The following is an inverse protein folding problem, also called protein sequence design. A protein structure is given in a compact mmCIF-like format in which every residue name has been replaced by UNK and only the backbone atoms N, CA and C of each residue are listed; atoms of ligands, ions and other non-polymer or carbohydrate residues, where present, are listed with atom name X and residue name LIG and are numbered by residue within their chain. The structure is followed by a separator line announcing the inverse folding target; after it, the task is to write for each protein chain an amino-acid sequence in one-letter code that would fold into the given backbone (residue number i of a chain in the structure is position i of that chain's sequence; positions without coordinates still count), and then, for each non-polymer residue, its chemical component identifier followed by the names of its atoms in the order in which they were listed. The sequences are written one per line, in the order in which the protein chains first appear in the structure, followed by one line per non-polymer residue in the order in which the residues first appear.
data_IF_523474081568
#
_entry.id   IF_523474081568
#
_cell.length_a   1.000
_cell.length_b   1.000
_cell.length_c   1.000
_cell.angle_alpha   90.00
_cell.angle_beta   90.00
_cell.angle_gamma   90.00
#
_symmetry.space_group_name_H-M   'P 1'
#
loop_
_entity.id
_entity.type
_entity.pdbx_description
1 polymer ?
#
# COMPACT_ATOMS: atom_id res chain seq x y z
N UNK A 1 11.33 3.47 8.10
CA UNK A 1 11.21 2.28 7.30
C UNK A 1 12.51 1.24 7.01
N UNK A 2 12.13 0.51 6.33
CA UNK A 2 13.80 -0.92 6.68
C UNK A 2 13.86 -0.84 5.15
N UNK A 3 13.84 0.04 3.92
CA UNK A 3 14.46 0.15 2.76
C UNK A 3 16.27 0.05 2.57
N UNK A 4 16.52 0.82 3.52
CA UNK A 4 18.04 0.59 3.15
C UNK A 4 18.66 -1.23 3.26
N UNK A 5 17.66 -1.73 4.15
CA UNK A 5 18.47 -2.99 4.39
C UNK A 5 18.03 -4.09 3.24
N UNK A 6 17.53 -3.38 1.93
CA UNK A 6 16.88 -4.19 0.96
C UNK A 6 17.45 -3.27 -0.36
N UNK A 7 17.94 -2.54 -0.30
CA UNK A 7 18.50 -1.63 -1.92
C UNK A 7 19.30 -0.81 -0.92
N UNK A 8 20.44 -0.99 -2.02
CA UNK A 8 21.80 0.30 -1.86
C UNK A 8 21.03 1.13 -2.82
N UNK A 9 20.53 3.07 -2.69
CA UNK A 9 20.87 3.62 -3.29
C UNK A 9 22.39 4.12 -3.32
N UNK A 10 22.49 4.28 -5.25
CA UNK A 10 23.84 4.85 -5.54
C UNK A 10 23.44 6.19 -5.69
N UNK A 11 23.73 7.10 -5.08
CA UNK A 11 23.59 8.86 -4.96
C UNK A 11 24.50 9.07 -5.97
N UNK A 12 25.41 8.53 -6.18
CA UNK A 12 26.34 9.02 -6.82
C UNK A 12 25.86 9.44 -9.16
N UNK A 13 24.42 8.50 -8.81
CA UNK A 13 24.17 8.06 -10.03
C UNK A 13 22.44 9.04 -10.07
N UNK A 14 22.14 9.60 -9.24
CA UNK A 14 20.88 10.12 -9.27
C UNK A 14 21.17 11.68 -9.50
N UNK A 15 20.08 12.07 -10.00
CA UNK A 15 20.06 13.64 -10.78
C UNK A 15 19.68 14.33 -9.03
N UNK A 16 20.72 15.47 -8.90
CA UNK A 16 20.69 16.39 -7.89
C UNK A 16 19.07 17.23 -7.56
N UNK A 17 18.59 17.39 -8.49
CA UNK A 17 17.08 17.41 -8.65
C UNK A 17 15.99 16.65 -8.32
N UNK A 18 16.23 15.00 -8.32
CA UNK A 18 15.53 13.99 -7.66
C UNK A 18 15.94 13.76 -6.28
N UNK A 19 16.73 14.55 -5.85
CA UNK A 19 16.79 13.55 -4.37
C UNK A 19 15.77 13.36 -3.16
N UNK A 20 15.09 14.43 -3.41
CA UNK A 20 13.69 14.02 -2.72
C UNK A 20 12.68 12.91 -3.05
N UNK A 21 12.79 12.24 -4.41
CA UNK A 21 12.04 11.19 -4.78
C UNK A 21 12.69 9.45 -3.48
N UNK A 22 13.93 9.83 -2.90
CA UNK A 22 14.31 8.84 -2.36
C UNK A 22 14.59 9.14 -0.94
N UNK A 23 13.87 10.17 -0.75
CA UNK A 23 13.55 10.60 1.17
C UNK A 23 12.98 9.16 1.50
N UNK A 24 13.37 8.77 2.67
CA UNK A 24 12.90 7.61 3.61
C UNK A 24 12.17 8.33 4.42
N UNK A 25 10.81 7.55 4.38
CA UNK A 25 9.66 7.95 5.00
C UNK A 25 9.56 7.53 6.45
N UNK A 26 8.91 8.46 7.35
CA UNK A 26 9.50 8.44 8.69
C UNK A 26 8.70 7.35 9.36
N UNK A 27 8.86 6.28 10.02
CA UNK A 27 8.91 5.14 10.27
C UNK A 27 7.45 5.12 11.43
N UNK A 28 7.11 6.76 12.11
CA UNK A 28 6.48 6.89 12.73
C UNK A 28 4.78 7.23 12.28
N UNK A 29 5.18 7.82 11.27
CA UNK A 29 3.43 7.60 9.83
C UNK A 29 3.77 6.56 8.95
N UNK A 30 4.34 5.46 9.25
CA UNK A 30 4.38 4.37 8.50
C UNK A 30 4.38 3.01 8.99
N UNK A 31 3.43 1.98 8.45
CA UNK A 31 3.62 0.82 9.33
C UNK A 31 3.67 -0.18 8.03
N UNK A 32 4.16 -1.39 8.19
CA UNK A 32 4.60 -2.18 7.04
C UNK A 32 3.34 -3.25 7.26
N UNK A 33 2.57 -3.41 8.22
CA UNK A 33 1.99 -4.81 9.21
C UNK A 33 2.18 -6.03 8.98
N UNK A 34 3.48 -5.97 9.29
CA UNK A 34 4.16 -7.38 9.23
C UNK A 34 4.62 -7.61 7.71
N UNK A 35 4.14 -7.21 6.76
CA UNK A 35 4.61 -7.77 5.51
C UNK A 35 6.20 -6.98 5.20
N UNK A 36 6.68 -8.12 4.62
CA UNK A 36 8.06 -7.95 4.04
C UNK A 36 9.11 -7.02 2.97
N UNK A 37 9.22 -6.62 2.76
CA UNK A 37 9.71 -5.88 1.44
C UNK A 37 9.53 -6.56 0.55
N UNK A 38 8.97 -5.88 -0.80
CA UNK A 38 8.54 -6.45 -1.99
C UNK A 38 9.11 -5.36 -2.80
N UNK A 39 10.04 -6.36 -4.15
CA UNK A 39 11.17 -5.60 -4.99
C UNK A 39 10.23 -5.68 -6.51
N UNK A 40 8.59 -6.23 -6.59
CA UNK A 40 7.77 -6.68 -7.06
C UNK A 40 6.48 -5.24 -6.75
N UNK A 41 6.37 -5.16 -5.61
CA UNK A 41 5.47 -3.83 -5.48
C UNK A 41 5.37 -2.79 -6.64
N UNK A 42 3.92 -2.80 -6.91
CA UNK A 42 3.39 -1.86 -7.80
C UNK A 42 3.97 -0.70 -7.81
N UNK A 43 3.98 -0.05 -6.33
CA UNK A 43 4.17 1.32 -5.55
C UNK A 43 5.95 1.04 -5.55
N UNK A 44 6.18 -0.15 -6.14
CA UNK A 44 8.21 0.43 -6.09
C UNK A 44 8.54 0.85 -7.21
N UNK A 45 9.94 1.97 -7.27
CA UNK A 45 10.55 2.83 -8.39
C UNK A 45 11.28 1.79 -9.02
N UNK A 46 11.20 2.37 -10.91
CA UNK A 46 12.25 1.58 -11.31
C UNK A 46 13.92 1.65 -10.68
N UNK A 47 14.27 0.20 -11.23
CA UNK A 47 15.62 0.76 -10.51
C UNK A 47 16.81 1.66 -11.41
N UNK A 48 16.26 2.32 -12.40
CA UNK A 48 16.79 3.35 -13.28
C UNK A 48 15.93 4.70 -12.61
N UNK A 49 15.36 4.86 -11.73
CA UNK A 49 14.85 6.17 -11.28
C UNK A 49 15.76 7.15 -11.31
N UNK A 50 15.42 8.55 -11.49
CA UNK A 50 16.21 9.56 -11.25
C UNK A 50 17.66 9.51 -11.86
N UNK A 51 18.18 8.40 -13.02
CA UNK A 51 19.54 8.35 -13.22
C UNK A 51 19.89 9.17 -13.78
N UNK A 52 21.51 9.72 -13.33
CA UNK A 52 21.87 10.71 -14.56
C UNK A 52 22.52 9.90 -15.77
N UNK A 53 22.90 8.61 -15.38
CA UNK A 53 23.77 7.71 -16.35
C UNK A 53 22.55 6.52 -16.36
N UNK A 54 21.82 6.21 -17.11
CA UNK A 54 20.44 5.57 -17.92
C UNK A 54 20.89 4.26 -18.06
N UNK A 55 22.46 4.06 -18.37
CA UNK A 55 21.97 2.63 -18.45
C UNK A 55 22.99 2.19 -16.94
N UNK A 56 23.17 2.64 -15.72
CA UNK A 56 23.53 2.37 -14.28
C UNK A 56 22.05 2.23 -13.63
N UNK A 57 21.93 1.37 -13.03
CA UNK A 57 20.47 1.66 -12.29
C UNK A 57 21.13 2.68 -10.65
N UNK A 58 20.35 3.21 -10.13
CA UNK A 58 20.03 4.06 -8.62
C UNK A 58 19.93 3.48 -7.83
N UNK A 59 18.79 2.22 -7.56
CA UNK A 59 18.65 1.45 -6.65
C UNK A 59 18.86 -0.04 -7.50
N UNK A 60 19.84 -0.64 -6.39
CA UNK A 60 20.36 -1.69 -6.23
C UNK A 60 19.64 -2.99 -5.10
N UNK A 61 19.20 -3.91 -5.38
CA UNK A 61 18.67 -5.00 -4.39
C UNK A 61 20.02 -5.73 -4.18
N UNK A 62 19.88 -5.65 -2.37
CA UNK A 62 21.11 -6.15 -1.57
C UNK A 62 21.07 -7.52 -1.79
N UNK A 63 19.47 -8.10 -1.93
CA UNK A 63 19.12 -9.56 -1.57
C UNK A 63 19.06 -10.16 -3.34
N UNK A 64 19.63 -11.36 -3.48
CA UNK A 64 19.42 -12.03 -5.56
C UNK A 64 19.50 -10.74 -5.97
N UNK A 65 20.15 -9.87 -6.54
CA UNK A 65 20.43 -8.64 -7.57
C UNK A 65 19.68 -8.85 -9.04
N UNK A 66 20.44 -10.38 -9.44
CA UNK A 66 20.01 -11.09 -11.05
C UNK A 66 18.48 -11.36 -11.21
N UNK A 67 17.97 -11.34 -10.04
CA UNK A 67 16.84 -12.04 -9.78
C UNK A 67 15.96 -10.64 -9.46
N UNK A 68 16.18 -10.02 -8.45
CA UNK A 68 15.15 -8.88 -7.85
C UNK A 68 15.21 -7.16 -9.25
N UNK A 69 16.36 -7.26 -9.82
CA UNK A 69 16.57 -5.77 -9.92
C UNK A 69 15.79 -5.70 -11.25
N UNK A 70 15.28 -6.43 -12.45
CA UNK A 70 14.04 -6.79 -12.69
C UNK A 70 12.87 -6.62 -12.46
N UNK A 71 12.68 -6.62 -10.85
CA UNK A 71 10.97 -6.43 -10.70
C UNK A 71 10.77 -5.34 -10.43
N UNK A 72 12.01 -4.15 -9.98
CA UNK A 72 11.70 -3.06 -9.90
C UNK A 72 11.37 -2.00 -10.76
N UNK A 73 10.17 -1.66 -10.27
CA UNK A 73 9.25 -0.59 -11.45
C UNK A 73 8.23 -1.34 -12.32
N UNK A 74 8.03 -2.80 -11.99
CA UNK A 74 6.96 -3.10 -12.99
C UNK A 74 5.60 -2.25 -12.93
N UNK A 75 5.11 -2.42 -13.50
CA UNK A 75 3.40 -2.07 -14.19
C UNK A 75 2.43 -2.94 -14.16
N UNK A 76 2.66 -4.06 -14.33
CA UNK A 76 1.54 -5.12 -15.20
C UNK A 76 0.12 -5.73 -13.65
N UNK A 77 0.43 -5.64 -12.49
CA UNK A 77 -0.30 -5.94 -11.62
C UNK A 77 -0.01 -5.62 -10.13
N UNK A 78 -0.60 -5.48 -9.22
CA UNK A 78 -0.44 -5.49 -7.75
C UNK A 78 0.30 -6.81 -7.73
N UNK A 79 1.15 -6.80 -6.81
CA UNK A 79 2.24 -8.09 -6.32
C UNK A 79 0.88 -8.62 -5.08
N UNK A 80 1.24 -9.91 -4.65
CA UNK A 80 0.81 -10.33 -3.40
C UNK A 80 0.95 -9.75 -2.41
N UNK A 81 1.81 -9.30 -2.26
CA UNK A 81 2.34 -7.96 -0.93
C UNK A 81 1.13 -6.89 -1.08
N UNK A 82 1.06 -6.35 -2.32
CA UNK A 82 -0.05 -4.89 -2.04
C UNK A 82 -0.85 -5.26 -1.57
N UNK A 83 -1.86 -6.83 -2.22
CA UNK A 83 -2.88 -6.98 -1.70
C UNK A 83 -3.46 -7.00 -0.07
N UNK A 84 -1.71 -7.69 0.67
CA UNK A 84 -2.26 -8.36 1.83
C UNK A 84 -1.98 -7.07 2.38
N UNK A 85 -1.12 -5.76 1.96
CA UNK A 85 -1.21 -4.64 2.67
C UNK A 85 -2.63 -4.21 2.93
N UNK A 86 -2.77 -3.56 1.84
CA UNK A 86 -4.68 -2.92 1.79
C UNK A 86 -5.18 -3.94 2.62
N UNK A 87 -5.77 -5.43 2.06
CA UNK A 87 -6.49 -6.07 2.94
C UNK A 87 -5.80 -5.58 4.91
N UNK A 88 -5.45 -5.97 5.01
CA UNK A 88 -4.56 -5.56 6.40
C UNK A 88 -5.02 -3.74 6.74
N UNK A 89 -5.18 -3.31 5.89
CA UNK A 89 -5.24 -1.74 6.47
C UNK A 89 -6.82 -1.64 6.30
N UNK A 90 -7.92 -2.02 4.83
CA UNK A 90 -8.97 -1.75 5.30
C UNK A 90 -9.86 -2.84 5.00
N UNK A 91 -9.42 -4.20 5.13
CA UNK A 91 -11.00 -5.23 5.32
C UNK A 91 -10.69 -5.97 6.52
N UNK A 92 -11.47 -5.81 7.42
CA UNK A 92 -12.06 -6.31 8.83
C UNK A 92 -12.74 -7.75 8.23
N UNK A 93 -12.43 -8.71 8.93
CA UNK A 93 -12.61 -10.14 8.89
C UNK A 93 -14.23 -9.97 9.20
N UNK A 94 -14.57 -10.67 8.67
CA UNK A 94 -16.15 -11.05 8.65
C UNK A 94 -16.88 -9.85 8.71
N UNK A 95 -16.63 -9.06 8.09
CA UNK A 95 -17.53 -7.28 8.27
C UNK A 95 -17.19 -7.14 6.87
N UNK A 96 -18.93 -7.23 6.37
CA UNK A 96 -19.67 -7.15 5.23
C UNK A 96 -20.54 -6.37 5.13
N UNK A 97 -20.61 -5.90 3.98
CA UNK A 97 -22.53 -4.93 3.48
C UNK A 97 -23.25 -6.06 2.57
N UNK A 98 -24.21 -6.37 3.25
CA UNK A 98 -25.12 -7.43 2.32
C UNK A 98 -26.07 -6.81 1.63
N UNK A 99 -25.89 -5.18 1.06
CA UNK A 99 -26.27 -4.56 -0.33
C UNK A 99 -25.66 -3.84 -0.53
N UNK A 100 -25.77 -3.76 -2.06
CA UNK A 100 -24.58 -2.66 -2.97
C UNK A 100 -25.14 -1.24 -2.23
N UNK A 101 -26.48 -0.50 -1.90
CA UNK A 101 -26.83 0.67 -1.10
C UNK A 101 -26.45 1.30 -0.29
N UNK A 102 -25.62 -0.18 0.92
CA UNK A 102 -24.92 0.67 2.17
C UNK A 102 -24.22 1.86 2.42
N UNK A 103 -23.27 1.99 1.47
CA UNK A 103 -22.61 3.47 1.21
C UNK A 103 -23.23 4.33 0.58
N UNK A 104 -24.29 3.94 0.14
CA UNK A 104 -25.17 5.27 0.05
C UNK A 104 -26.07 5.57 0.88
N UNK A 105 -26.82 4.17 1.80
CA UNK A 105 -27.36 4.85 3.23
C UNK A 105 -26.49 5.27 3.94
N UNK A 106 -25.30 5.13 4.12
CA UNK A 106 -24.92 5.58 5.26
C UNK A 106 -24.41 6.98 5.20
N UNK A 107 -24.01 7.72 4.12
CA UNK A 107 -23.81 8.94 3.66
C UNK A 107 -25.58 9.79 3.75
N UNK A 108 -26.47 9.05 4.07
CA UNK A 108 -27.86 9.60 4.20
C UNK A 108 -28.22 9.63 5.50
N UNK A 109 -27.01 9.39 6.33
CA UNK A 109 -27.42 9.30 8.12
C UNK A 109 -28.33 7.82 8.59
N UNK A 110 -28.74 7.23 7.33
CA UNK A 110 -29.53 6.42 8.15
C UNK A 110 -29.20 5.26 9.22
N UNK A 111 -27.46 5.16 8.83
CA UNK A 111 -26.98 4.10 10.13
C UNK A 111 -27.39 4.29 11.62
N UNK A 112 -27.94 6.20 11.91
CA UNK A 112 -27.69 6.12 13.35
C UNK A 112 -29.70 6.84 13.20
N UNK A 113 -30.43 6.64 12.74
CA UNK A 113 -31.72 7.03 11.94
C UNK A 113 -32.64 5.98 12.95
N UNK A 114 -33.55 6.23 14.01
CA UNK A 114 -34.02 5.30 14.79
C UNK A 114 -35.24 4.84 13.96
N UNK A 115 -35.80 4.83 12.91
CA UNK A 115 -36.19 3.59 12.28
C UNK A 115 -35.81 2.77 11.47
N UNK A 116 -34.24 2.84 10.97
CA UNK A 116 -33.44 2.69 9.94
C UNK A 116 -32.08 1.20 10.72
N UNK A 117 -31.84 2.18 11.59
CA UNK A 117 -30.92 1.42 12.54
C UNK A 117 -30.81 0.11 12.88
N UNK A 118 -32.02 -0.04 12.65
CA UNK A 118 -31.45 -2.16 13.18
C UNK A 118 -31.30 -2.42 12.01
N UNK A 119 -32.12 -1.92 10.92
CA UNK A 119 -31.68 -2.99 9.22
C UNK A 119 -30.65 -2.94 8.94
N UNK A 120 -29.81 -1.67 9.37
CA UNK A 120 -28.54 -1.01 8.72
C UNK A 120 -27.63 -1.73 9.34
N UNK A 121 -27.70 -1.96 10.96
CA UNK A 121 -26.87 -3.13 11.56
C UNK A 121 -26.92 -4.35 11.40
N UNK A 122 -27.85 -4.80 10.51
CA UNK A 122 -27.84 -5.97 10.13
C UNK A 122 -27.41 -6.20 8.31
N UNK A 123 -27.26 -5.44 7.87
CA UNK A 123 -27.43 -5.00 6.05
C UNK A 123 -26.05 -4.41 5.87
N UNK A 124 -25.36 -3.49 6.67
CA UNK A 124 -24.64 -2.67 6.11
C UNK A 124 -23.31 -2.34 7.33
N UNK A 125 -22.65 -3.27 7.60
CA UNK A 125 -21.86 -3.41 8.98
C UNK A 125 -20.66 -2.24 8.70
N UNK A 126 -20.09 -2.76 7.17
CA UNK A 126 -18.94 -1.95 6.82
C UNK A 126 -19.26 -0.76 6.56
N UNK A 127 -20.11 -0.03 5.70
CA UNK A 127 -20.80 1.43 5.42
C UNK A 127 -20.94 1.97 6.59
N UNK A 128 -21.55 1.53 7.51
CA UNK A 128 -21.90 2.21 8.94
C UNK A 128 -20.83 2.07 9.93
N UNK A 129 -19.76 0.99 10.05
CA UNK A 129 -18.41 1.29 10.91
C UNK A 129 -19.36 0.35 11.89
N UNK A 130 -20.09 -0.33 12.27
CA UNK A 130 -20.97 -1.86 12.81
C UNK A 130 -20.19 -2.57 12.72
N UNK A 131 -19.09 -2.54 12.37
CA UNK A 131 -17.71 -3.71 12.67
C UNK A 131 -16.99 -3.63 13.93
N UNK A 132 -17.36 -4.51 14.83
CA UNK A 132 -16.36 -4.53 16.25
C UNK A 132 -14.85 -5.41 15.61
N UNK A 133 -13.93 -4.36 15.95
CA UNK A 133 -12.75 -5.15 15.85
C UNK A 133 -12.52 -6.24 17.20
N UNK A 134 -12.66 -7.64 17.05
CA UNK A 134 -12.17 -8.49 18.33
C UNK A 134 -11.46 -8.30 18.57
#
# INVERSE_FOLDING_TARGET
MDRDQHIKVDWSNINPQHFDYFAVADSKMFTTYGIKYDYGSIMHYSAYTGAVNIAKPTMIPKVNPSQNLGLLGQRDAMSPADVEIVKKMYCIPNCDDRNVYCGAWALKELCNHPNHKGWMINNCRKSCNFCTSG
#
